data_IF_407866058465
#
_entry.id   IF_407866058465
#
_cell.length_a   1.000
_cell.length_b   1.000
_cell.length_c   1.000
_cell.angle_alpha   90.00
_cell.angle_beta   90.00
_cell.angle_gamma   90.00
#
_symmetry.space_group_name_H-M   'P 1'
#
loop_
_entity.id
_entity.type
_entity.pdbx_description
1 polymer ?
#
# COMPACT_ATOMS: atom_id res chain seq x y z
N UNK A 1 -30.27 0.11 19.81
CA UNK A 1 -30.28 0.74 21.43
C UNK A 1 -30.69 2.00 21.20
N UNK A 2 -31.66 3.02 20.88
CA UNK A 2 -31.60 4.50 21.28
C UNK A 2 -31.59 5.04 22.83
N UNK A 3 -30.91 5.20 23.09
CA UNK A 3 -30.53 6.06 24.38
C UNK A 3 -30.81 7.19 24.55
N UNK A 4 -31.88 7.83 25.18
CA UNK A 4 -32.47 9.14 25.21
C UNK A 4 -31.43 10.14 26.42
N UNK A 5 -30.18 10.62 26.06
CA UNK A 5 -29.43 10.95 27.22
C UNK A 5 -28.69 12.69 25.97
N UNK A 6 -28.61 13.27 27.43
CA UNK A 6 -28.20 14.82 26.96
C UNK A 6 -27.04 14.72 26.10
N UNK A 7 -26.60 15.64 25.57
CA UNK A 7 -25.83 15.42 23.83
C UNK A 7 -23.87 15.10 24.61
N UNK A 8 -23.72 15.59 25.98
CA UNK A 8 -22.81 15.69 26.56
C UNK A 8 -22.24 14.32 27.02
N UNK A 9 -23.60 13.29 28.08
CA UNK A 9 -23.80 12.31 28.32
C UNK A 9 -23.64 11.66 27.32
N UNK A 10 -24.28 11.63 26.42
CA UNK A 10 -24.13 10.99 25.25
C UNK A 10 -23.13 10.30 24.81
N UNK A 11 -21.75 11.17 24.25
CA UNK A 11 -20.49 11.51 23.96
C UNK A 11 -19.93 10.14 24.95
N UNK A 12 -20.02 10.93 26.31
CA UNK A 12 -19.48 10.04 27.48
C UNK A 12 -19.59 8.23 27.84
N UNK A 13 -20.86 8.14 27.76
CA UNK A 13 -21.04 7.02 27.92
C UNK A 13 -20.64 5.87 26.46
N UNK A 14 -21.27 6.55 25.04
CA UNK A 14 -20.44 6.11 24.03
C UNK A 14 -18.82 5.39 24.28
N UNK A 15 -18.30 6.78 23.99
CA UNK A 15 -17.31 6.71 24.30
C UNK A 15 -16.58 4.98 25.41
N UNK A 16 -17.11 5.22 26.64
CA UNK A 16 -16.90 4.04 27.39
C UNK A 16 -17.42 2.41 27.39
N UNK A 17 -18.56 2.68 26.29
CA UNK A 17 -19.23 1.45 25.76
C UNK A 17 -18.28 0.80 24.49
N UNK A 18 -17.72 1.92 23.42
CA UNK A 18 -16.58 1.34 22.75
C UNK A 18 -15.08 1.26 23.36
N UNK A 19 -14.92 2.10 24.68
CA UNK A 19 -13.38 1.45 25.00
C UNK A 19 -13.35 0.27 25.75
N UNK A 20 -14.78 -0.02 26.45
CA UNK A 20 -15.13 -1.48 27.16
C UNK A 20 -15.33 -2.53 25.20
N UNK A 21 -15.97 -2.43 24.45
CA UNK A 21 -15.90 -3.42 23.50
C UNK A 21 -14.36 -3.41 22.86
N UNK A 22 -13.67 -2.27 22.62
CA UNK A 22 -12.23 -2.61 22.49
C UNK A 22 -11.25 -3.07 23.70
N UNK A 23 -11.23 -3.39 24.58
CA UNK A 23 -10.97 -4.22 25.48
C UNK A 23 -11.06 -5.84 25.26
N UNK A 24 -12.28 -5.99 25.16
CA UNK A 24 -12.58 -7.40 24.53
C UNK A 24 -11.39 -7.83 22.60
N UNK A 25 -11.40 -7.27 22.09
CA UNK A 25 -11.39 -7.09 20.70
C UNK A 25 -9.55 -7.02 21.17
N UNK A 26 -8.71 -6.34 22.02
CA UNK A 26 -7.36 -6.15 22.61
C UNK A 26 -7.04 -7.35 23.05
N UNK A 27 -8.23 -8.35 23.79
CA UNK A 27 -7.78 -9.88 24.21
C UNK A 27 -7.92 -10.63 22.99
N UNK A 28 -8.31 -10.67 22.18
CA UNK A 28 -8.77 -11.42 21.23
C UNK A 28 -7.44 -11.37 19.54
N UNK A 29 -6.92 -10.09 19.62
CA UNK A 29 -6.47 -9.92 18.67
C UNK A 29 -5.01 -9.66 19.32
N UNK A 30 -4.19 -9.33 20.44
CA UNK A 30 -3.01 -9.00 21.11
C UNK A 30 -2.20 -7.62 21.00
N UNK A 31 -0.76 -7.94 21.19
CA UNK A 31 -0.48 -6.39 20.62
C UNK A 31 0.79 -6.99 20.02
N UNK A 32 1.68 -6.45 19.23
CA UNK A 32 1.09 -5.01 18.75
C UNK A 32 -0.47 -5.25 18.23
N UNK A 33 -1.34 -4.02 18.10
CA UNK A 33 -2.57 -4.00 17.67
C UNK A 33 -2.07 -2.78 16.37
N UNK A 34 -2.61 -2.84 15.43
CA UNK A 34 -3.64 -1.93 14.38
C UNK A 34 -4.52 -1.25 14.67
N UNK A 35 -4.62 0.17 15.00
CA UNK A 35 -5.95 0.79 15.00
C UNK A 35 -6.32 1.96 13.74
N UNK A 36 -7.41 1.57 13.18
CA UNK A 36 -7.29 2.32 11.50
C UNK A 36 -9.33 3.06 11.78
N UNK A 37 -8.93 4.41 12.01
CA UNK A 37 -10.54 4.80 11.62
C UNK A 37 -11.37 4.77 10.61
N UNK A 38 -12.62 4.41 10.56
CA UNK A 38 -13.22 4.68 9.62
C UNK A 38 -13.39 6.36 9.16
N UNK A 39 -13.38 6.12 7.22
CA UNK A 39 -14.16 7.51 6.64
C UNK A 39 -12.82 8.61 6.85
N UNK A 40 -11.32 8.34 7.22
CA UNK A 40 -10.42 9.22 7.68
C UNK A 40 -9.47 8.85 6.20
N UNK A 41 -8.54 10.27 5.75
CA UNK A 41 -7.43 9.84 4.51
C UNK A 41 -6.06 9.47 5.33
N UNK A 42 -5.23 8.82 4.22
CA UNK A 42 -3.73 9.09 5.25
C UNK A 42 -3.40 8.67 6.56
N UNK A 43 -4.10 7.99 7.12
CA UNK A 43 -4.05 6.95 8.24
C UNK A 43 -4.39 8.20 9.13
N UNK A 44 -5.13 9.55 9.10
CA UNK A 44 -5.37 10.21 10.26
C UNK A 44 -5.96 9.63 11.26
N UNK A 45 -5.65 9.64 12.73
CA UNK A 45 -6.13 9.25 13.49
C UNK A 45 -6.11 7.57 14.66
N UNK A 46 -5.20 7.09 13.10
CA UNK A 46 -4.92 5.70 13.39
C UNK A 46 -3.71 5.71 14.10
N UNK A 47 -2.98 4.26 14.16
CA UNK A 47 -1.66 3.68 14.78
C UNK A 47 -1.53 2.91 15.16
N UNK A 48 -0.23 2.30 15.48
CA UNK A 48 0.22 1.08 16.47
C UNK A 48 0.25 0.90 17.39
N UNK A 49 -0.54 0.23 18.31
CA UNK A 49 -0.39 0.28 20.04
C UNK A 49 0.51 -0.91 20.42
N UNK A 50 1.67 -0.62 21.29
CA UNK A 50 2.62 -1.58 21.69
C UNK A 50 1.90 -2.31 22.75
N UNK A 51 1.76 -1.23 23.79
CA UNK A 51 1.09 -1.72 24.92
C UNK A 51 -0.42 -1.24 25.07
N UNK A 52 -0.57 -1.60 26.24
CA UNK A 52 -2.38 -1.36 26.58
C UNK A 52 -2.64 0.19 26.79
N UNK A 53 -1.92 1.02 27.19
CA UNK A 53 -1.75 2.73 27.73
C UNK A 53 -2.09 2.94 26.28
N UNK A 54 -0.90 2.84 25.27
CA UNK A 54 -1.36 3.27 23.87
C UNK A 54 -2.45 3.03 23.53
N UNK A 55 -2.56 1.89 23.60
CA UNK A 55 -4.02 1.17 22.82
C UNK A 55 -5.19 2.11 23.08
N UNK A 56 -5.36 2.00 24.38
CA UNK A 56 -6.82 3.32 24.92
C UNK A 56 -7.14 4.27 23.78
N UNK A 57 -5.62 5.35 24.04
CA UNK A 57 -5.32 6.28 23.50
C UNK A 57 -5.74 6.54 22.02
N UNK A 58 -5.05 5.32 21.36
CA UNK A 58 -4.80 5.62 19.94
C UNK A 58 -6.56 4.99 19.59
N UNK A 59 -7.05 4.34 20.40
CA UNK A 59 -8.60 3.96 20.09
C UNK A 59 -9.40 5.24 20.19
N UNK A 60 -9.40 5.96 21.08
CA UNK A 60 -10.04 7.63 21.65
C UNK A 60 -9.96 8.34 20.69
N UNK A 61 -8.75 8.49 19.87
CA UNK A 61 -8.28 9.45 19.42
C UNK A 61 -8.97 8.55 18.34
N UNK A 62 -8.87 7.71 17.46
CA UNK A 62 -9.39 7.06 16.23
C UNK A 62 -10.92 7.49 15.97
N UNK A 63 -11.26 7.23 17.40
CA UNK A 63 -13.08 7.12 17.37
C UNK A 63 -13.36 9.05 17.79
N UNK A 64 -12.88 10.05 17.81
CA UNK A 64 -12.47 11.11 17.49
C UNK A 64 -12.42 11.40 16.12
N UNK A 65 -12.10 11.14 15.63
CA UNK A 65 -11.17 11.54 14.34
C UNK A 65 -12.00 10.93 13.10
N UNK A 66 -12.76 9.61 13.09
CA UNK A 66 -13.92 9.07 12.61
C UNK A 66 -15.29 10.16 12.60
N UNK A 67 -15.80 10.52 11.05
CA UNK A 67 -17.12 10.99 11.32
C UNK A 67 -18.28 9.96 11.80
N UNK A 68 -17.73 8.77 11.76
CA UNK A 68 -19.35 8.05 11.78
C UNK A 68 -18.53 7.39 13.20
N UNK A 69 -17.73 7.68 14.37
CA UNK A 69 -17.00 6.80 15.31
C UNK A 69 -17.17 5.47 15.48
N UNK A 70 -16.04 5.28 14.40
CA UNK A 70 -15.90 3.73 13.84
C UNK A 70 -14.41 3.87 14.49
N UNK A 71 -13.43 2.49 14.82
CA UNK A 71 -12.83 1.82 14.67
C UNK A 71 -12.66 0.94 13.95
N UNK A 72 -11.59 -0.22 13.57
CA UNK A 72 -11.35 -1.17 13.02
C UNK A 72 -10.12 -1.35 13.74
N UNK A 73 -10.03 -2.98 14.85
CA UNK A 73 -8.90 -3.03 15.31
C UNK A 73 -8.44 -4.55 14.98
N UNK A 74 -7.25 -4.33 14.75
CA UNK A 74 -6.34 -5.48 14.19
C UNK A 74 -5.49 -5.93 14.67
N UNK A 75 -5.03 -7.84 14.35
CA UNK A 75 -3.62 -7.70 14.29
C UNK A 75 -2.67 -7.27 13.75
N UNK A 76 -1.35 -6.92 14.30
CA UNK A 76 -0.10 -6.64 13.53
C UNK A 76 0.23 -7.02 12.97
N UNK A 77 1.04 -6.39 11.57
CA UNK A 77 1.55 -7.42 10.86
C UNK A 77 2.62 -6.75 10.41
N UNK A 78 3.01 -5.86 11.08
CA UNK A 78 4.70 -4.87 11.43
C UNK A 78 5.70 -6.19 10.94
N UNK A 79 6.48 -5.81 9.95
CA UNK A 79 7.88 -6.10 9.57
C UNK A 79 7.35 -7.03 8.85
N UNK A 80 6.24 -7.72 8.04
CA UNK A 80 5.70 -8.54 7.00
C UNK A 80 6.14 -7.92 5.67
N UNK A 81 6.43 -8.38 4.85
CA UNK A 81 6.92 -7.99 3.45
C UNK A 81 5.12 -7.70 2.67
N UNK A 82 5.42 -6.52 1.70
CA UNK A 82 4.00 -5.95 1.19
C UNK A 82 4.19 -6.13 -0.05
N UNK A 83 3.19 -6.32 -0.90
CA UNK A 83 3.16 -6.36 -2.49
C UNK A 83 1.50 -6.15 -2.54
N UNK A 84 1.42 -5.67 -3.73
CA UNK A 84 0.94 -4.63 -4.82
C UNK A 84 0.28 -5.29 -6.23
N UNK A 85 -1.50 -6.08 -6.55
CA UNK A 85 -1.46 -6.55 -7.70
C UNK A 85 -1.91 -5.12 -8.73
N UNK A 86 -1.52 -4.57 -9.85
CA UNK A 86 -2.56 -3.68 -10.26
C UNK A 86 -3.69 -4.67 -11.26
N UNK A 87 -4.28 -4.75 -11.03
CA UNK A 87 -5.63 -5.46 -11.76
C UNK A 87 -6.57 -4.84 -13.34
N UNK A 88 -6.84 -5.22 -14.08
CA UNK A 88 -8.13 -4.75 -14.46
C UNK A 88 -9.14 -5.73 -15.24
N UNK A 89 -10.45 -5.35 -15.05
CA UNK A 89 -11.51 -6.47 -14.99
C UNK A 89 -12.24 -5.70 -15.89
N UNK A 90 -13.30 -6.25 -16.91
CA UNK A 90 -14.07 -5.93 -17.72
C UNK A 90 -15.41 -7.06 -17.05
N UNK A 91 -16.46 -6.19 -18.05
CA UNK A 91 -18.16 -6.87 -17.73
C UNK A 91 -17.97 -8.47 -18.39
N UNK A 92 -17.42 -8.55 -19.10
CA UNK A 92 -16.96 -10.03 -19.86
C UNK A 92 -16.14 -10.98 -18.76
N UNK A 93 -16.08 -10.48 -17.44
CA UNK A 93 -14.66 -11.32 -16.56
C UNK A 93 -13.29 -11.36 -17.17
N UNK A 94 -13.15 -10.51 -18.24
CA UNK A 94 -11.75 -11.14 -18.68
C UNK A 94 -11.02 -10.12 -17.48
N UNK A 95 -9.71 -10.78 -16.87
CA UNK A 95 -8.96 -10.45 -15.79
C UNK A 95 -7.90 -10.29 -15.80
N UNK A 96 -7.00 -9.19 -15.84
CA UNK A 96 -5.59 -9.35 -16.11
C UNK A 96 -4.65 -8.67 -14.84
N UNK A 97 -3.71 -9.46 -14.84
CA UNK A 97 -2.95 -8.51 -13.44
C UNK A 97 -1.91 -7.90 -14.50
N UNK A 98 -1.80 -6.65 -13.89
CA UNK A 98 -1.01 -5.52 -15.46
C UNK A 98 0.40 -5.71 -14.56
N UNK A 99 0.37 -5.74 -13.77
CA UNK A 99 1.88 -5.56 -12.50
C UNK A 99 2.08 -6.06 -11.45
N UNK A 100 3.04 -6.48 -10.95
CA UNK A 100 3.00 -6.86 -9.13
C UNK A 100 4.27 -5.73 -9.01
N UNK A 101 3.62 -5.45 -7.50
CA UNK A 101 4.67 -4.40 -7.27
C UNK A 101 5.33 -4.95 -5.93
N UNK A 102 6.33 -4.57 -5.42
CA UNK A 102 6.83 -5.05 -4.43
C UNK A 102 7.47 -3.90 -3.03
N UNK A 103 7.13 -3.85 -2.16
CA UNK A 103 7.42 -2.63 -1.18
C UNK A 103 8.68 -3.12 -0.36
N UNK A 104 9.55 -2.46 -0.19
CA UNK A 104 11.14 -2.62 0.05
C UNK A 104 11.07 -2.53 1.34
N UNK A 105 10.39 -1.84 1.84
CA UNK A 105 9.89 -0.80 3.10
C UNK A 105 8.63 -2.16 3.97
N UNK A 106 8.92 -2.90 4.97
CA UNK A 106 7.65 -3.95 5.61
C UNK A 106 6.66 -3.13 6.11
N UNK A 107 5.94 -3.77 5.90
CA UNK A 107 4.39 -3.17 6.59
C UNK A 107 5.12 -2.94 7.94
N UNK A 108 4.29 -1.40 8.43
CA UNK A 108 4.49 -0.67 8.75
C UNK A 108 4.90 1.21 8.29
N UNK A 109 5.44 0.90 7.25
CA UNK A 109 5.76 2.09 6.31
C UNK A 109 4.42 2.40 5.70
N UNK A 110 4.10 4.11 5.29
CA UNK A 110 3.35 3.66 4.17
C UNK A 110 3.21 3.80 2.86
N UNK A 111 2.83 2.58 2.29
CA UNK A 111 2.89 2.37 0.73
C UNK A 111 3.62 3.65 -0.62
N UNK A 112 2.74 4.70 0.17
CA UNK A 112 3.44 6.06 -0.93
C UNK A 112 4.81 6.29 -0.63
N UNK A 113 5.61 5.98 0.84
CA UNK A 113 6.35 6.44 1.29
C UNK A 113 7.91 5.20 0.85
N UNK A 114 6.98 3.81 0.38
CA UNK A 114 7.89 3.08 0.41
C UNK A 114 8.96 3.11 -0.59
N UNK A 115 10.25 2.57 -1.13
CA UNK A 115 10.76 2.23 -2.38
C UNK A 115 10.19 1.14 -2.86
N UNK A 116 9.80 1.17 -4.48
CA UNK A 116 8.92 0.42 -4.76
C UNK A 116 9.56 -0.40 -5.69
N UNK A 117 9.43 -1.69 -6.53
CA UNK A 117 10.04 -2.33 -7.52
C UNK A 117 9.12 -3.08 -8.10
N UNK A 118 8.84 -2.86 -9.30
CA UNK A 118 8.23 -3.33 -10.12
C UNK A 118 9.37 -4.44 -11.59
N UNK A 119 8.95 -5.42 -11.80
CA UNK A 119 8.03 -6.61 -11.06
C UNK A 119 8.45 -6.98 -9.46
N UNK A 120 7.53 -7.54 -8.74
CA UNK A 120 7.90 -7.96 -7.81
C UNK A 120 9.45 -8.91 -7.70
N UNK A 121 10.54 -8.68 -6.93
CA UNK A 121 11.46 -9.44 -7.36
C UNK A 121 11.72 -10.72 -5.99
N UNK A 122 10.80 -11.09 -5.02
CA UNK A 122 10.85 -11.83 -4.26
C UNK A 122 10.00 -13.00 -4.15
N UNK A 123 8.96 -12.81 -4.77
CA UNK A 123 7.88 -13.87 -4.80
C UNK A 123 8.66 -15.01 -6.11
N UNK A 124 8.04 -16.24 -4.98
CA UNK A 124 8.28 -17.54 -5.80
C UNK A 124 7.05 -17.75 -6.54
N UNK A 125 6.99 -18.19 -8.05
CA UNK A 125 6.10 -18.51 -9.00
C UNK A 125 4.92 -18.88 -7.89
N UNK A 126 4.75 -19.71 -7.13
CA UNK A 126 3.58 -20.08 -6.56
C UNK A 126 2.56 -19.37 -5.74
N UNK A 127 3.89 -18.38 -4.87
CA UNK A 127 3.40 -16.70 -4.07
C UNK A 127 2.42 -15.78 -5.41
N UNK A 128 3.12 -16.23 -6.32
CA UNK A 128 2.38 -15.10 -7.36
C UNK A 128 0.93 -15.46 -7.89
N UNK A 129 1.03 -17.06 -8.10
CA UNK A 129 -0.28 -17.36 -8.73
C UNK A 129 -1.20 -17.01 -7.17
N UNK A 130 -0.84 -17.68 -6.04
CA UNK A 130 -1.48 -16.93 -4.61
C UNK A 130 -2.44 -16.33 -5.02
N UNK A 131 -1.61 -15.03 -4.79
CA UNK A 131 -1.71 -13.29 -4.94
C UNK A 131 -2.78 -12.94 -6.26
N UNK A 132 -2.02 -13.99 -7.54
CA UNK A 132 -2.96 -13.42 -8.75
C UNK A 132 -4.79 -14.21 -8.71
N UNK A 133 -4.16 -15.16 -8.11
CA UNK A 133 -5.74 -15.95 -7.80
C UNK A 133 -6.81 -15.13 -6.65
N UNK A 134 -5.70 -14.79 -5.63
CA UNK A 134 -6.93 -13.89 -4.91
C UNK A 134 -7.30 -12.48 -4.98
N UNK A 135 -6.58 -11.77 -5.97
CA UNK A 135 -6.95 -10.51 -6.34
C UNK A 135 -8.23 -10.89 -7.30
N UNK A 136 -8.13 -11.93 -8.60
CA UNK A 136 -9.14 -12.40 -8.83
C UNK A 136 -10.35 -11.88 -8.38
N UNK A 137 -10.50 -13.17 -7.07
CA UNK A 137 -11.04 -13.39 -6.30
C UNK A 137 -11.85 -12.08 -5.56
N UNK A 138 -11.09 -11.12 -4.84
CA UNK A 138 -11.47 -9.84 -4.84
C UNK A 138 -12.50 -8.98 -5.40
N UNK A 139 -11.88 -8.67 -6.71
CA UNK A 139 -12.34 -8.05 -7.80
C UNK A 139 -14.13 -8.69 -8.14
N UNK A 140 -13.95 -9.87 -8.32
CA UNK A 140 -15.32 -10.47 -8.18
C UNK A 140 -16.14 -10.46 -7.24
N UNK A 141 -15.93 -10.33 -6.24
CA UNK A 141 -17.06 -10.26 -4.55
C UNK A 141 -17.01 -8.97 -4.55
N UNK A 142 -16.55 -8.04 -4.77
CA UNK A 142 -16.52 -6.40 -4.63
C UNK A 142 -17.43 -6.28 -6.16
N UNK A 143 -17.22 -6.50 -7.26
CA UNK A 143 -18.23 -6.20 -8.18
C UNK A 143 -17.61 -5.80 -8.96
N UNK A 144 -16.36 -4.98 -8.68
CA UNK A 144 -15.87 -4.18 -10.36
C UNK A 144 -15.61 -4.60 -11.43
N UNK A 145 -16.10 -4.50 -12.02
CA UNK A 145 -16.35 -5.05 -13.75
C UNK A 145 -15.69 -4.16 -14.75
N UNK A 146 -15.59 -2.70 -14.55
CA UNK A 146 -15.43 -1.67 -15.49
C UNK A 146 -14.00 -0.85 -15.32
N UNK A 147 -12.82 -1.44 -14.46
CA UNK A 147 -11.32 -0.95 -14.59
C UNK A 147 -10.52 -1.19 -14.21
N UNK A 148 -9.16 -0.25 -13.21
CA UNK A 148 -8.24 -0.71 -13.48
C UNK A 148 -8.54 -1.14 -11.59
N UNK A 149 -7.70 -1.86 -10.67
CA UNK A 149 -7.91 -1.92 -9.02
C UNK A 149 -6.68 -1.83 -8.74
N UNK A 150 -6.09 -1.50 -7.61
CA UNK A 150 -5.25 -1.81 -6.69
C UNK A 150 -5.39 -2.98 -5.81
N UNK A 151 -4.87 -3.93 -5.47
CA UNK A 151 -5.06 -4.89 -4.45
C UNK A 151 -3.77 -5.21 -3.84
N UNK A 152 -3.68 -4.67 -2.23
CA UNK A 152 -2.35 -4.82 -1.45
C UNK A 152 -2.44 -6.17 -0.36
N UNK A 153 -1.48 -6.78 -0.33
CA UNK A 153 -1.49 -7.71 0.56
C UNK A 153 -0.14 -7.57 1.71
N UNK A 154 -0.23 -8.48 2.41
CA UNK A 154 0.63 -8.65 3.32
C UNK A 154 1.47 -10.21 3.49
N UNK A 155 2.61 -10.70 3.37
CA UNK A 155 3.15 -11.93 3.75
C UNK A 155 3.73 -11.83 4.38
N UNK A 156 3.70 -12.99 5.71
CA UNK A 156 4.51 -13.42 6.70
C UNK A 156 6.12 -13.44 6.42
N UNK A 157 6.97 -13.29 6.70
CA UNK A 157 8.23 -13.74 6.18
C UNK A 157 8.81 -15.44 6.86
N UNK A 158 7.96 -15.58 7.90
CA UNK A 158 8.50 -16.48 8.96
C UNK A 158 7.56 -17.99 7.73
N UNK A 159 6.43 -17.84 8.26
CA UNK A 159 5.24 -18.69 7.87
C UNK A 159 4.95 -18.93 6.18
N UNK A 160 4.68 -17.89 5.48
CA UNK A 160 4.12 -17.81 4.24
C UNK A 160 2.70 -17.14 4.19
N UNK A 161 1.98 -17.12 5.87
CA UNK A 161 0.49 -16.42 5.59
C UNK A 161 0.41 -15.30 5.08
N UNK A 162 -0.46 -15.29 4.13
CA UNK A 162 -0.75 -13.78 3.09
C UNK A 162 -2.52 -13.47 4.20
N UNK A 163 -2.06 -11.80 3.82
CA UNK A 163 -3.22 -11.40 4.14
C UNK A 163 -3.87 -10.42 3.06
N UNK A 164 -4.64 -9.86 2.63
CA UNK A 164 -5.24 -9.08 1.58
C UNK A 164 -5.43 -8.20 3.03
N UNK A 165 -4.74 -7.08 2.49
CA UNK A 165 -4.97 -5.31 3.67
C UNK A 165 -5.64 -4.41 2.72
N UNK A 166 -6.05 -4.30 1.82
CA UNK A 166 -7.07 -3.32 1.32
C UNK A 166 -7.12 -3.71 -0.23
N UNK A 167 -8.28 -3.62 -0.54
CA UNK A 167 -8.27 -3.35 -2.72
C UNK A 167 -8.92 -1.53 -2.72
N UNK A 168 -7.99 -1.12 -3.17
CA UNK A 168 -8.84 -0.12 -3.75
C UNK A 168 -9.54 -0.10 -5.40
N UNK A 169 -10.51 0.04 -5.43
CA UNK A 169 -11.70 -0.19 -6.94
C UNK A 169 -11.77 0.68 -7.71
N UNK A 170 -10.03 1.46 -7.94
CA UNK A 170 -10.33 3.08 -8.91
C UNK A 170 -8.73 2.99 -9.38
N UNK A 171 -8.61 3.87 -10.80
CA UNK A 171 -6.86 3.85 -10.99
C UNK A 171 -6.50 4.63 -9.85
N UNK A 172 -4.99 4.72 -9.69
CA UNK A 172 -4.65 5.00 -8.69
C UNK A 172 -2.96 5.65 -8.85
N UNK A 173 -2.31 6.17 -7.81
CA UNK A 173 -0.94 6.58 -8.11
C UNK A 173 -0.24 4.93 -8.41
N UNK A 174 -0.26 3.87 -8.15
CA UNK A 174 0.13 2.98 -7.91
C UNK A 174 -0.11 2.42 -9.39
N UNK A 175 -1.56 2.61 -9.90
CA UNK A 175 -1.72 2.14 -11.84
C UNK A 175 -1.18 2.97 -12.65
N UNK A 176 -0.86 4.33 -11.95
CA UNK A 176 0.26 5.24 -12.89
C UNK A 176 1.56 4.94 -13.06
N UNK A 177 2.16 4.55 -11.77
CA UNK A 177 3.16 3.72 -11.67
C UNK A 177 3.42 2.69 -12.87
N UNK A 178 2.74 1.55 -12.46
CA UNK A 178 2.35 0.35 -13.79
C UNK A 178 2.23 0.52 -14.77
N UNK A 179 1.45 1.45 -15.12
CA UNK A 179 1.38 1.92 -16.53
C UNK A 179 2.60 2.40 -16.72
N UNK A 180 3.43 3.03 -16.57
CA UNK A 180 4.55 3.57 -17.08
C UNK A 180 5.48 2.61 -16.89
N UNK A 181 5.75 1.65 -15.88
CA UNK A 181 6.60 0.38 -15.57
C UNK A 181 6.41 -0.80 -17.28
N UNK A 182 5.43 -0.91 -17.15
CA UNK A 182 4.60 -1.71 -18.25
C UNK A 182 4.10 -1.39 -19.73
N UNK A 183 4.32 0.16 -20.10
CA UNK A 183 3.60 0.63 -21.10
C UNK A 183 1.70 0.27 -21.65
N UNK A 184 1.62 -0.02 -20.09
CA UNK A 184 0.00 -0.92 -19.94
C UNK A 184 -0.72 0.05 -19.90
N UNK A 185 -1.46 1.04 -20.85
CA UNK A 185 -2.40 2.38 -20.28
C UNK A 185 -3.53 2.27 -19.73
N UNK A 186 -3.14 1.82 -18.21
CA UNK A 186 -4.77 1.38 -17.33
C UNK A 186 -5.43 2.41 -17.55
N UNK A 187 -5.49 3.35 -17.10
CA UNK A 187 -6.34 4.83 -17.82
C UNK A 187 -7.28 4.77 -18.50
N UNK A 188 -6.74 4.75 -19.67
CA UNK A 188 -6.89 4.89 -20.69
C UNK A 188 -7.64 3.43 -21.38
N UNK A 189 -7.57 2.14 -20.84
CA UNK A 189 -7.80 0.88 -21.23
C UNK A 189 -9.15 1.49 -20.32
N UNK A 190 -9.14 1.41 -18.57
CA UNK A 190 -10.33 1.49 -17.85
C UNK A 190 -11.74 2.39 -18.23
N UNK A 191 -11.05 3.56 -18.95
CA UNK A 191 -11.79 4.55 -19.90
C UNK A 191 -12.92 3.94 -20.89
N UNK A 192 -12.54 2.86 -21.52
CA UNK A 192 -12.81 2.55 -22.82
C UNK A 192 -13.82 1.08 -21.72
N UNK A 193 -13.80 0.52 -21.04
CA UNK A 193 -14.23 -0.48 -20.35
C UNK A 193 -15.63 0.43 -19.86
N UNK A 194 -15.33 1.41 -19.16
CA UNK A 194 -16.42 2.04 -18.77
C UNK A 194 -17.41 2.45 -19.51
N UNK A 195 -16.99 2.52 -21.13
CA UNK A 195 -18.34 2.76 -21.95
C UNK A 195 -19.06 1.61 -22.55
N UNK A 196 -18.52 0.43 -22.35
CA UNK A 196 -18.75 -0.57 -22.84
C UNK A 196 -18.07 -1.92 -23.63
N UNK A 197 -16.97 -1.69 -23.77
CA UNK A 197 -15.80 -2.04 -24.34
C UNK A 197 -15.21 -3.44 -23.76
N UNK A 198 -14.50 -4.39 -24.03
CA UNK A 198 -13.92 -5.43 -23.21
C UNK A 198 -12.72 -5.74 -23.40
N UNK A 199 -12.07 -6.09 -22.81
CA UNK A 199 -10.29 -6.14 -23.31
C UNK A 199 -9.92 -7.14 -24.10
N UNK A 200 -10.34 -8.09 -24.91
CA UNK A 200 -10.97 -8.47 -25.65
C UNK A 200 -10.94 -7.95 -27.10
N UNK A 201 -11.77 -6.84 -26.93
CA UNK A 201 -12.48 -6.22 -27.96
C UNK A 201 -10.91 -4.89 -28.55
N UNK A 202 -9.92 -4.62 -27.35
CA UNK A 202 -9.49 -3.79 -27.09
C UNK A 202 -7.92 -4.22 -28.03
N UNK A 203 -7.43 -3.16 -28.38
CA UNK A 203 -6.03 -3.67 -28.94
C UNK A 203 -5.34 -3.43 -27.90
N UNK A 204 -4.16 -4.01 -27.74
CA UNK A 204 -2.57 -3.58 -26.75
C UNK A 204 -1.85 -3.09 -27.33
N UNK A 205 -1.61 -1.69 -26.58
CA UNK A 205 -0.93 -0.66 -27.58
C UNK A 205 0.92 -1.34 -27.40
N UNK A 206 1.18 -1.86 -25.95
CA UNK A 206 2.74 -2.31 -26.35
C UNK A 206 2.90 -2.73 -27.63
N UNK A 207 2.00 -4.15 -28.09
CA UNK A 207 2.24 -4.82 -29.02
C UNK A 207 1.71 -3.98 -30.36
N UNK A 208 1.95 -2.99 -30.53
CA UNK A 208 1.55 -2.13 -31.52
C UNK A 208 0.20 -2.67 -32.11
N UNK A 209 -0.65 -3.30 -31.33
CA UNK A 209 -2.29 -3.91 -31.65
C UNK A 209 -2.39 -5.56 -32.15
N UNK A 210 -0.79 -5.83 -32.05
CA UNK A 210 -0.54 -7.38 -32.48
C UNK A 210 -1.64 -8.54 -31.90
N UNK A 211 -2.00 -7.97 -30.48
CA UNK A 211 -2.87 -8.74 -29.25
C UNK A 211 -3.72 -8.03 -28.84
N UNK A 212 -4.71 -8.85 -28.14
CA UNK A 212 -5.76 -7.63 -27.38
C UNK A 212 -5.17 -7.51 -26.35
N UNK A 213 -5.89 -6.57 -25.66
CA UNK A 213 -5.55 -5.86 -24.32
C UNK A 213 -5.79 -6.79 -23.23
N UNK A 214 -6.78 -8.60 -23.18
CA UNK A 214 -6.52 -9.53 -22.14
C UNK A 214 -5.53 -9.81 -22.24
N UNK A 215 -3.97 -9.85 -22.76
CA UNK A 215 -3.20 -10.45 -22.63
C UNK A 215 -2.27 -9.62 -21.30
N UNK A 216 -1.81 -10.16 -20.43
CA UNK A 216 -0.85 -9.79 -19.10
C UNK A 216 0.55 -9.12 -19.77
N UNK A 217 0.20 -8.12 -19.47
CA UNK A 217 2.23 -7.43 -19.75
C UNK A 217 3.10 -8.44 -19.39
N UNK A 218 4.65 -8.52 -19.80
CA UNK A 218 5.48 -9.04 -19.39
C UNK A 218 6.48 -8.17 -19.80
N UNK A 219 7.21 -8.01 -18.61
CA UNK A 219 8.97 -6.72 -19.03
C UNK A 219 9.84 -8.02 -18.67
N UNK A 220 11.36 -7.89 -19.33
CA UNK A 220 12.41 -7.98 -19.08
C UNK A 220 13.18 -7.62 -18.23
N UNK A 221 12.78 -6.27 -17.81
CA UNK A 221 13.66 -5.05 -16.75
C UNK A 221 12.88 -4.96 -15.12
N UNK A 222 13.45 -4.47 -15.09
CA UNK A 222 13.18 -3.96 -13.58
C UNK A 222 13.16 -2.33 -13.60
N UNK A 223 11.89 -1.70 -12.66
CA UNK A 223 11.16 -0.72 -12.28
C UNK A 223 11.63 -0.17 -11.06
N UNK A 224 12.40 0.41 -10.88
CA UNK A 224 11.97 1.21 -9.36
C UNK A 224 11.59 2.86 -8.60
N UNK A 225 10.82 2.65 -8.15
CA UNK A 225 9.95 4.03 -7.40
C UNK A 225 11.14 4.25 -6.56
N UNK A 226 11.44 5.51 -6.43
CA UNK A 226 12.11 6.17 -5.17
C UNK A 226 11.02 7.24 -4.87
N UNK A 227 10.63 7.09 -3.27
CA UNK A 227 9.45 8.95 -3.05
C UNK A 227 10.53 9.92 -2.49
N UNK A 228 9.92 11.19 -3.11
CA UNK A 228 11.11 12.31 -2.34
C UNK A 228 9.97 12.99 -1.62
N UNK A 229 10.50 13.24 -0.02
CA UNK A 229 10.41 14.10 0.61
C UNK A 229 11.05 15.64 0.86
N UNK A 230 10.06 16.47 2.02
CA UNK A 230 10.74 17.67 1.79
C UNK A 230 11.37 18.47 3.08
N UNK A 231 11.58 17.27 3.51
CA UNK A 231 11.74 17.41 5.34
C UNK A 231 12.71 18.95 5.28
N UNK A 232 13.55 19.04 4.44
CA UNK A 232 14.67 20.32 4.08
C UNK A 232 13.33 21.82 4.59
N UNK A 233 12.28 21.68 3.96
CA UNK A 233 11.46 22.48 3.96
C UNK A 233 10.91 22.56 5.33
N UNK A 234 10.47 21.38 6.20
CA UNK A 234 9.81 21.26 6.94
C UNK A 234 10.79 20.63 8.71
N UNK A 235 11.68 21.45 9.20
CA UNK A 235 12.65 21.00 9.82
C UNK A 235 12.25 20.41 11.13
N UNK A 236 10.94 21.30 11.54
CA UNK A 236 10.50 20.59 12.98
C UNK A 236 9.04 19.29 12.81
N UNK A 237 9.46 18.68 11.27
CA UNK A 237 8.51 17.42 11.18
C UNK A 237 9.40 16.04 11.55
N UNK A 238 8.87 15.05 11.87
CA UNK A 238 9.21 14.05 12.48
C UNK A 238 9.13 13.24 11.11
N UNK A 239 10.58 12.64 10.98
CA UNK A 239 11.40 12.72 9.59
C UNK A 239 11.30 10.84 9.56
N UNK A 240 10.76 10.30 10.44
CA UNK A 240 10.29 8.62 10.81
C UNK A 240 9.46 8.51 10.35
N UNK A 241 9.54 7.08 9.21
CA UNK A 241 8.48 6.34 8.26
C UNK A 241 7.21 5.79 9.29
N UNK A 242 5.95 6.31 8.72
CA UNK A 242 4.94 5.85 9.81
C UNK A 242 4.25 5.43 8.64
N UNK A 243 2.56 4.97 9.32
CA UNK A 243 1.64 4.58 8.54
C UNK A 243 1.19 5.42 7.95
N UNK A 244 1.41 7.18 7.81
CA UNK A 244 1.07 8.54 7.82
C UNK A 244 1.94 8.77 6.61
N UNK A 245 1.16 9.03 5.47
CA UNK A 245 2.01 9.29 4.07
C UNK A 245 2.87 10.76 4.53
N UNK A 246 4.07 10.79 3.88
CA UNK A 246 4.66 12.26 4.25
C UNK A 246 5.72 12.35 3.30
N UNK A 247 5.23 11.19 2.18
CA UNK A 247 6.66 11.80 0.72
C UNK A 247 5.56 12.77 0.26
N UNK A 248 6.24 13.48 -1.34
CA UNK A 248 5.54 15.08 -1.73
C UNK A 248 5.48 14.45 -3.01
N UNK A 249 6.46 13.57 -3.74
CA UNK A 249 6.28 13.16 -4.92
C UNK A 249 7.36 11.64 -5.13
N UNK A 250 7.78 11.34 -6.16
CA UNK A 250 8.43 9.99 -6.23
C UNK A 250 9.06 10.23 -7.85
N UNK A 251 10.40 9.56 -7.90
CA UNK A 251 10.83 9.26 -8.97
C UNK A 251 11.16 7.94 -9.37
N UNK A 252 11.00 7.55 -10.71
CA UNK A 252 11.21 6.48 -11.46
C UNK A 252 12.21 5.93 -12.22
N UNK A 253 12.70 4.86 -12.47
CA UNK A 253 14.13 4.83 -13.09
C UNK A 253 13.97 3.05 -13.55
N UNK A 254 14.46 2.71 -14.71
CA UNK A 254 14.43 1.36 -15.27
C UNK A 254 15.96 1.30 -14.96
N UNK A 255 16.14 0.07 -15.30
CA UNK A 255 17.47 -1.10 -15.50
C UNK A 255 17.36 -2.48 -15.94
N UNK A 256 18.57 -2.49 -16.11
CA UNK A 256 18.42 -4.46 -15.89
C UNK A 256 18.55 -5.10 -14.90
N UNK A 257 18.49 -5.07 -14.12
CA UNK A 257 18.67 -5.60 -12.58
C UNK A 257 18.33 -4.34 -11.43
N UNK A 258 17.96 -4.82 -10.56
CA UNK A 258 17.23 -3.77 -9.31
C UNK A 258 18.24 -2.70 -8.96
N UNK A 259 19.97 -3.22 -8.98
CA UNK A 259 20.41 -2.86 -8.52
C UNK A 259 21.09 -1.42 -9.53
N UNK A 260 20.71 -1.82 -10.71
CA UNK A 260 21.31 -0.64 -12.15
C UNK A 260 19.70 0.35 -11.87
N UNK A 261 18.44 0.12 -11.45
CA UNK A 261 17.68 0.57 -11.63
C UNK A 261 17.88 1.61 -10.37
N UNK A 262 17.81 0.83 -9.22
CA UNK A 262 17.98 1.66 -8.10
C UNK A 262 18.68 3.07 -7.84
N UNK A 263 19.66 2.34 -7.99
CA UNK A 263 20.63 3.55 -8.26
C UNK A 263 20.26 4.69 -9.39
N UNK A 264 19.92 4.68 -10.47
CA UNK A 264 19.22 5.33 -11.22
C UNK A 264 18.48 6.36 -10.92
N UNK A 265 17.66 5.78 -9.54
CA UNK A 265 16.26 6.47 -9.17
C UNK A 265 16.65 7.28 -8.28
N UNK A 266 17.75 7.02 -7.13
CA UNK A 266 18.68 8.05 -6.03
C UNK A 266 19.01 9.10 -6.95
N UNK A 267 19.81 8.72 -7.94
CA UNK A 267 20.29 9.97 -8.71
C UNK A 267 19.14 10.78 -8.97
N UNK A 268 18.54 10.37 -9.99
CA UNK A 268 17.03 10.77 -10.38
C UNK A 268 16.17 11.48 -9.31
N UNK A 269 16.35 11.63 -8.13
CA UNK A 269 16.21 12.70 -6.63
C UNK A 269 16.67 13.88 -6.95
N UNK A 270 17.83 14.14 -7.44
CA UNK A 270 18.63 15.45 -7.55
C UNK A 270 18.61 16.03 -6.27
N UNK A 271 18.71 15.05 -5.69
CA UNK A 271 18.79 15.59 -4.11
C UNK A 271 20.38 15.86 -3.24
N UNK A 272 21.27 15.71 -4.26
CA UNK A 272 22.89 15.29 -3.96
C UNK A 272 23.35 14.13 -3.59
N UNK A 273 22.29 12.95 -3.90
CA UNK A 273 22.88 11.18 -3.87
C UNK A 273 22.83 11.05 -5.17
N UNK A 274 24.11 10.72 -5.69
CA UNK A 274 24.27 9.88 -6.83
C UNK A 274 24.40 8.60 -7.43
N UNK A 275 24.16 8.34 -5.81
CA UNK A 275 24.05 6.37 -5.85
C UNK A 275 24.07 5.97 -4.03
N UNK A 276 24.20 4.44 -4.08
CA UNK A 276 24.92 3.72 -2.59
C UNK A 276 26.17 4.25 -2.81
N UNK A 277 26.65 5.60 -2.14
CA UNK A 277 27.98 5.82 -1.59
C UNK A 277 28.35 5.70 -0.11
N UNK A 278 28.99 5.26 0.22
CA UNK A 278 29.62 5.44 1.38
C UNK A 278 29.74 6.59 2.47
N UNK A 279 29.11 6.97 2.96
CA UNK A 279 28.86 8.10 4.05
C UNK A 279 30.19 8.15 4.67
N UNK A 280 30.18 6.75 6.08
CA UNK A 280 31.20 6.81 6.72
C UNK A 280 31.78 6.04 6.84
N UNK A 281 33.12 5.86 7.32
CA UNK A 281 34.02 4.50 7.61
C UNK A 281 33.74 4.52 9.22
N UNK A 282 33.34 5.83 10.10
CA UNK A 282 32.95 5.53 11.52
C UNK A 282 32.06 4.22 11.45
N UNK A 283 32.83 3.21 12.84
CA UNK A 283 32.39 2.05 12.64
C UNK A 283 31.05 2.13 14.29
N UNK A 284 31.37 3.24 15.21
CA UNK A 284 30.19 3.60 16.35
C UNK A 284 29.19 4.68 15.67
N UNK A 285 28.90 5.68 14.83
CA UNK A 285 28.39 6.24 13.72
C UNK A 285 27.17 4.98 12.95
N UNK A 286 28.22 4.20 12.21
CA UNK A 286 27.68 2.96 11.63
C UNK A 286 26.05 2.22 12.72
N UNK A 287 27.18 1.78 14.20
CA UNK A 287 26.56 0.97 14.89
C UNK A 287 25.14 2.11 15.70
N UNK A 288 25.29 3.08 15.42
CA UNK A 288 24.49 3.69 16.01
C UNK A 288 23.32 3.87 15.27
N UNK A 289 23.22 4.47 13.63
CA UNK A 289 22.37 4.59 12.57
C UNK A 289 21.36 3.31 12.57
N UNK A 290 22.50 2.46 11.96
CA UNK A 290 21.75 0.73 12.04
C UNK A 290 20.83 0.13 13.31
N UNK A 291 21.47 0.98 14.78
CA UNK A 291 20.53 0.32 15.75
C UNK A 291 18.87 1.31 15.88
N UNK A 292 18.71 2.52 14.95
CA UNK A 292 17.53 3.19 14.95
C UNK A 292 17.44 2.77 14.37
N UNK A 293 15.60 2.15 14.77
CA UNK A 293 14.73 1.77 13.51
C UNK A 293 14.64 2.77 12.76
#
# INVERSE_FOLDING_TARGET
TQWNLGEGDRKQRYLSHAMAIAAQALDHVGLPAIIRPSFTLGGTGGGIAYNRAEFFDIVASGLDASPTTEVLIEESVLGWKEYEMEVVRDKADNCIIVCSIENLDPMGVHTGDSITVAPAQTLSDKEYQILRNASLAVLREIGVDTGGSNVQFSINPADGRMIVIEMNPRVSRSSALASKATGFPIAKVAAKLAVGFTLDELRNEITGGATPASFEPSIDYVVTKVPRFTFEKFPAADHHLTTQMKSVGEVMAMGRTFQESFQKALRGLEVGVDGMNQKTTDREVLEKELGEP
#
